data_IF_058069038033
#
_entry.id   IF_058069038033
#
_cell.length_a   1.000
_cell.length_b   1.000
_cell.length_c   1.000
_cell.angle_alpha   90.00
_cell.angle_beta   90.00
_cell.angle_gamma   90.00
#
_symmetry.space_group_name_H-M   'P 1'
#
loop_
_entity.id
_entity.type
_entity.pdbx_description
1 polymer ?
#
# COMPACT_ATOMS: atom_id res chain seq x y z
N UNK A 1 -47.12 -60.02 -26.76
CA UNK A 1 -47.86 -59.82 -25.84
C UNK A 1 -47.73 -60.86 -24.61
N UNK A 2 -46.69 -60.96 -24.02
CA UNK A 2 -46.33 -61.66 -22.87
C UNK A 2 -44.71 -60.98 -22.32
N UNK A 3 -45.02 -60.91 -20.99
CA UNK A 3 -43.89 -59.62 -20.18
C UNK A 3 -42.46 -60.96 -19.61
N UNK A 4 -41.33 -60.25 -18.93
CA UNK A 4 -40.83 -60.40 -18.84
C UNK A 4 -40.45 -61.49 -17.85
N UNK A 5 -38.95 -62.27 -17.71
CA UNK A 5 -38.67 -63.29 -16.76
C UNK A 5 -37.50 -62.52 -17.05
N UNK A 6 -36.58 -61.96 -15.64
CA UNK A 6 -35.86 -62.71 -14.70
C UNK A 6 -35.28 -61.93 -14.01
N UNK A 7 -34.92 -62.33 -12.24
CA UNK A 7 -34.20 -61.61 -11.44
C UNK A 7 -33.39 -61.79 -11.54
N UNK A 8 -32.23 -60.56 -10.77
CA UNK A 8 -31.26 -60.88 -10.34
C UNK A 8 -30.55 -59.64 -9.73
N UNK A 9 -30.70 -59.22 -8.13
CA UNK A 9 -29.90 -57.98 -7.56
C UNK A 9 -28.50 -57.75 -8.55
N UNK A 10 -28.20 -56.39 -8.35
CA UNK A 10 -26.86 -55.55 -8.07
C UNK A 10 -27.05 -54.44 -7.86
N UNK A 11 -27.17 -54.43 -6.23
CA UNK A 11 -26.82 -53.04 -5.28
C UNK A 11 -25.08 -52.36 -6.23
N UNK A 12 -24.97 -51.51 -7.22
CA UNK A 12 -23.87 -50.68 -6.81
C UNK A 12 -24.43 -49.25 -6.96
N UNK A 13 -24.03 -49.25 -5.49
CA UNK A 13 -23.96 -47.43 -5.20
C UNK A 13 -22.99 -46.66 -5.98
N UNK A 14 -23.61 -45.85 -6.79
CA UNK A 14 -22.84 -45.15 -8.16
C UNK A 14 -22.78 -43.49 -7.11
N UNK A 15 -21.84 -43.86 -6.10
CA UNK A 15 -21.22 -42.38 -5.57
C UNK A 15 -20.27 -41.90 -6.97
N UNK A 16 -21.41 -40.92 -7.99
CA UNK A 16 -20.03 -39.90 -8.76
C UNK A 16 -19.30 -39.47 -7.39
N UNK A 17 -17.95 -39.38 -7.46
CA UNK A 17 -17.43 -38.54 -6.85
C UNK A 17 -17.62 -37.73 -7.59
N UNK A 18 -17.65 -36.54 -7.53
CA UNK A 18 -17.38 -35.13 -7.90
C UNK A 18 -16.02 -35.07 -7.73
N UNK A 19 -14.85 -35.32 -8.37
CA UNK A 19 -13.36 -34.76 -8.36
C UNK A 19 -13.93 -33.05 -8.35
N UNK A 20 -13.64 -32.97 -6.81
CA UNK A 20 -13.19 -31.46 -6.72
C UNK A 20 -11.83 -31.72 -7.63
N UNK A 21 -12.31 -30.78 -8.48
CA UNK A 21 -11.26 -30.35 -9.15
C UNK A 21 -10.40 -29.03 -8.14
N UNK A 22 -10.10 -29.58 -7.24
CA UNK A 22 -9.60 -28.69 -6.67
C UNK A 22 -8.39 -27.96 -7.91
N UNK A 23 -8.75 -26.97 -8.20
CA UNK A 23 -8.50 -26.20 -9.13
C UNK A 23 -7.20 -24.89 -8.60
N UNK A 24 -5.84 -25.36 -9.38
CA UNK A 24 -4.62 -25.32 -8.95
C UNK A 24 -4.84 -23.41 -9.68
N UNK A 25 -4.61 -22.53 -8.49
CA UNK A 25 -4.98 -21.37 -9.18
C UNK A 25 -4.43 -20.09 -8.27
N UNK A 26 -4.87 -19.01 -8.51
CA UNK A 26 -3.87 -17.61 -8.33
C UNK A 26 -4.31 -17.54 -6.79
N UNK A 27 -3.84 -17.94 -5.23
CA UNK A 27 -4.19 -17.58 -3.92
C UNK A 27 -2.68 -16.67 -3.73
N UNK A 28 -2.83 -16.10 -2.16
CA UNK A 28 -2.31 -15.63 -1.46
C UNK A 28 -1.62 -14.31 -2.03
N UNK A 29 -2.68 -13.26 -3.00
CA UNK A 29 -1.99 -12.20 -3.51
C UNK A 29 -1.52 -11.06 -2.22
N UNK A 30 -0.37 -10.71 -1.88
CA UNK A 30 -0.08 -9.93 -0.72
C UNK A 30 0.80 -8.19 -1.82
N UNK A 31 0.32 -7.34 -0.91
CA UNK A 31 1.37 -6.18 -0.92
C UNK A 31 1.59 -5.55 -0.50
N UNK A 32 2.79 -5.11 -0.50
CA UNK A 32 3.62 -3.95 0.02
C UNK A 32 3.77 -2.64 -0.63
N UNK A 33 3.43 -2.14 -0.13
CA UNK A 33 3.85 -0.65 -0.38
C UNK A 33 3.79 0.58 1.30
N UNK A 34 5.13 1.25 1.01
CA UNK A 34 5.40 1.55 1.84
C UNK A 34 4.54 2.93 2.87
N UNK A 35 4.20 2.46 3.55
CA UNK A 35 3.17 3.43 4.70
C UNK A 35 3.61 5.32 4.18
N UNK A 36 5.02 5.52 4.70
CA UNK A 36 5.50 6.62 4.21
C UNK A 36 6.58 6.68 3.72
N UNK A 37 7.07 7.32 3.22
CA UNK A 37 8.18 7.53 1.83
C UNK A 37 8.48 9.32 1.96
N UNK A 38 9.63 9.60 2.46
CA UNK A 38 10.35 10.87 2.57
C UNK A 38 10.33 11.61 0.27
N UNK A 39 9.83 12.67 0.42
CA UNK A 39 9.88 13.14 -0.47
C UNK A 39 11.62 13.08 -1.07
N UNK A 40 11.56 13.15 -2.70
CA UNK A 40 12.68 12.32 -3.44
C UNK A 40 13.08 11.15 -3.27
N UNK A 41 12.94 10.83 -2.12
CA UNK A 41 13.24 9.32 -2.15
C UNK A 41 12.47 8.21 -3.17
N UNK A 42 13.48 6.76 -3.15
CA UNK A 42 12.72 6.41 -3.98
C UNK A 42 11.79 5.37 -3.18
N UNK A 43 10.74 4.63 -3.89
CA UNK A 43 9.85 3.97 -3.23
C UNK A 43 9.58 2.48 -3.94
N UNK A 44 9.89 1.27 -3.34
CA UNK A 44 9.98 0.03 -4.12
C UNK A 44 8.52 -0.39 -3.66
N UNK A 45 7.10 -0.59 -4.44
CA UNK A 45 6.48 -1.87 -4.21
C UNK A 45 6.45 -2.82 -4.75
N UNK A 46 5.96 -3.87 -3.83
CA UNK A 46 5.87 -5.44 -3.76
C UNK A 46 4.47 -5.48 -4.23
N UNK A 47 4.57 -6.84 -5.01
CA UNK A 47 3.37 -7.51 -5.21
C UNK A 47 3.53 -9.33 -5.12
N UNK A 48 3.80 -9.97 -4.42
CA UNK A 48 3.84 -11.27 -4.24
C UNK A 48 2.10 -11.85 -4.48
N UNK A 49 2.55 -13.12 -5.20
CA UNK A 49 1.50 -14.16 -5.38
C UNK A 49 2.13 -15.28 -5.72
N UNK A 50 1.19 -16.46 -5.25
CA UNK A 50 1.25 -17.94 -5.69
C UNK A 50 0.30 -18.12 -6.96
N UNK A 51 1.20 -19.17 -7.87
CA UNK A 51 0.13 -19.09 -9.08
C UNK A 51 -0.35 -20.64 -8.96
N UNK A 52 0.49 -21.51 -7.94
CA UNK A 52 0.47 -22.53 -7.75
C UNK A 52 0.99 -23.49 -8.80
N UNK A 53 0.19 -24.04 -9.92
CA UNK A 53 0.51 -24.75 -11.55
C UNK A 53 -0.19 -23.45 -12.43
N UNK A 54 -0.90 -22.90 -12.34
CA UNK A 54 -0.97 -22.24 -13.54
C UNK A 54 0.14 -20.90 -13.81
N UNK A 55 -0.06 -20.58 -14.86
CA UNK A 55 0.95 -19.54 -15.81
C UNK A 55 0.00 -18.03 -15.76
N UNK A 56 1.02 -16.81 -15.41
CA UNK A 56 1.20 -15.71 -15.22
C UNK A 56 0.57 -14.90 -16.63
N UNK A 57 -0.51 -14.19 -16.88
CA UNK A 57 -1.11 -13.53 -17.10
C UNK A 57 0.04 -12.33 -17.58
N UNK A 58 -0.49 -11.49 -16.72
CA UNK A 58 -0.09 -10.47 -16.12
C UNK A 58 -0.06 -9.45 -14.99
N UNK A 59 1.16 -8.89 -14.66
CA UNK A 59 0.80 -8.17 -13.34
C UNK A 59 0.74 -6.55 -13.60
N UNK A 60 0.00 -6.07 -13.17
CA UNK A 60 -0.59 -4.52 -13.27
C UNK A 60 -0.36 -4.32 -11.97
N UNK A 61 0.16 -2.49 -11.92
CA UNK A 61 0.24 -1.52 -11.39
C UNK A 61 -0.50 -0.03 -10.84
N UNK A 62 -1.36 0.15 -10.27
CA UNK A 62 -2.11 1.60 -10.78
C UNK A 62 -1.67 2.63 -9.64
N UNK A 63 -1.83 3.67 -10.10
CA UNK A 63 -1.77 4.71 -8.73
C UNK A 63 -2.98 5.40 -8.88
N UNK A 64 -3.95 5.59 -7.78
CA UNK A 64 -5.57 6.57 -8.19
C UNK A 64 -6.18 5.85 -9.01
N UNK A 65 -5.94 4.60 -9.76
CA UNK A 65 -6.86 4.42 -10.95
C UNK A 65 -6.24 4.13 -11.76
N UNK A 66 -5.06 5.23 -11.95
CA UNK A 66 -4.56 5.00 -13.43
C UNK A 66 -3.61 4.10 -13.46
N UNK A 67 -3.07 3.01 -14.62
CA UNK A 67 -2.13 1.93 -14.64
C UNK A 67 -0.97 3.10 -15.05
N UNK A 68 0.19 2.70 -14.57
CA UNK A 68 1.35 3.16 -14.85
C UNK A 68 2.54 2.09 -14.83
N UNK A 69 2.33 1.12 -14.72
CA UNK A 69 3.53 -0.19 -14.86
C UNK A 69 2.62 -1.34 -15.19
N UNK A 70 2.94 -2.60 -16.32
CA UNK A 70 2.58 -4.06 -16.34
C UNK A 70 3.52 -4.88 -16.86
N UNK A 71 3.55 -5.42 -16.69
CA UNK A 71 4.11 -6.54 -16.45
C UNK A 71 2.94 -7.99 -17.65
N UNK A 72 3.65 -8.31 -18.61
CA UNK A 72 3.46 -9.71 -19.58
C UNK A 72 4.25 -10.61 -19.48
N UNK A 73 4.24 -11.80 -19.16
CA UNK A 73 5.68 -12.50 -19.88
C UNK A 73 6.15 -13.15 -21.08
N UNK A 74 4.53 -13.34 -21.81
CA UNK A 74 4.38 -13.59 -23.15
C UNK A 74 5.40 -11.86 -24.36
N UNK A 75 5.18 -10.91 -23.71
CA UNK A 75 5.34 -9.85 -24.61
C UNK A 75 7.05 -9.36 -24.95
N UNK A 76 7.38 -8.83 -25.56
CA UNK A 76 8.88 -8.83 -26.04
C UNK A 76 9.01 -7.15 -26.36
N UNK A 77 9.37 -6.32 -24.86
CA UNK A 77 10.01 -6.89 -23.90
C UNK A 77 8.59 -6.99 -22.88
N UNK A 78 8.83 -7.77 -21.71
CA UNK A 78 7.36 -8.22 -20.91
C UNK A 78 7.12 -6.77 -20.28
N UNK A 79 8.14 -6.25 -19.97
CA UNK A 79 7.65 -4.82 -18.85
C UNK A 79 7.57 -3.69 -19.80
N UNK A 80 6.21 -3.00 -19.46
CA UNK A 80 5.46 -1.53 -20.19
C UNK A 80 5.18 -0.75 -19.20
N UNK A 81 6.08 0.68 -19.49
CA UNK A 81 5.39 1.80 -18.36
C UNK A 81 4.64 2.65 -18.82
N UNK A 82 3.20 3.31 -18.31
CA UNK A 82 2.19 4.43 -18.92
C UNK A 82 2.47 5.69 -18.45
N UNK A 83 2.26 6.82 -18.92
CA UNK A 83 2.20 8.03 -18.55
C UNK A 83 1.71 8.42 -17.33
N UNK A 84 1.92 8.36 -16.21
CA UNK A 84 0.77 9.04 -14.82
C UNK A 84 1.62 10.09 -14.32
N UNK A 85 0.63 11.23 -13.84
CA UNK A 85 1.63 12.67 -13.82
C UNK A 85 2.25 12.18 -12.12
N UNK A 86 3.98 12.56 -11.84
CA UNK A 86 4.65 12.60 -10.50
C UNK A 86 5.43 11.05 -10.99
N UNK A 87 4.75 10.24 -11.76
CA UNK A 87 5.29 8.51 -11.31
C UNK A 87 6.29 8.90 -12.67
N UNK A 88 7.57 7.96 -11.91
CA UNK A 88 9.09 7.55 -12.76
C UNK A 88 9.39 6.27 -12.35
N UNK A 89 9.06 5.53 -13.25
CA UNK A 89 9.57 3.78 -12.79
C UNK A 89 10.80 3.81 -13.16
N UNK A 90 11.36 2.89 -12.29
CA UNK A 90 12.77 2.46 -12.67
C UNK A 90 12.74 1.02 -12.92
N UNK A 91 12.69 1.16 -14.28
CA UNK A 91 12.90 -0.21 -15.22
C UNK A 91 14.33 -1.28 -14.86
N UNK A 92 14.99 -0.50 -14.15
CA UNK A 92 16.33 -1.64 -14.28
C UNK A 92 15.95 -2.00 -12.74
N UNK A 93 15.32 -1.60 -11.75
CA UNK A 93 14.72 -1.98 -10.87
C UNK A 93 13.21 -2.93 -10.72
N UNK A 94 12.76 -3.04 -11.71
CA UNK A 94 11.49 -3.60 -11.41
C UNK A 94 11.38 -4.55 -12.55
N UNK A 95 10.50 -5.92 -12.19
CA UNK A 95 9.87 -7.01 -12.52
C UNK A 95 8.13 -7.03 -12.48
N UNK A 96 8.64 -8.62 -12.65
CA UNK A 96 6.79 -9.34 -12.26
C UNK A 96 6.64 -8.57 -10.77
N UNK A 97 7.15 -8.55 -10.06
CA UNK A 97 6.65 -8.90 -8.42
C UNK A 97 6.87 -7.77 -7.71
N UNK A 98 8.42 -6.49 -8.73
CA UNK A 98 8.76 -5.28 -7.97
C UNK A 98 8.36 -4.52 -8.51
N UNK A 99 8.00 -3.05 -8.21
CA UNK A 99 7.94 -2.20 -8.93
C UNK A 99 8.87 -0.90 -8.50
N UNK A 100 10.12 -0.23 -8.80
CA UNK A 100 10.46 0.56 -7.89
C UNK A 100 10.28 2.02 -8.52
N UNK A 101 10.01 3.18 -7.94
CA UNK A 101 9.37 4.75 -8.15
C UNK A 101 10.71 5.32 -7.75
N UNK A 102 11.32 6.53 -8.85
CA UNK A 102 12.18 7.22 -8.65
C UNK A 102 11.87 8.19 -7.86
N UNK A 103 12.26 8.85 -7.09
CA UNK A 103 12.21 10.35 -6.27
C UNK A 103 10.95 10.40 -6.65
N UNK A 104 9.95 10.10 -5.21
CA UNK A 104 8.78 10.50 -5.19
C UNK A 104 8.09 11.74 -4.32
N UNK A 105 6.97 12.51 -5.32
CA UNK A 105 6.43 13.86 -5.08
C UNK A 105 5.44 13.89 -3.77
N UNK A 106 5.25 15.01 -3.69
CA UNK A 106 3.49 14.94 -2.71
C UNK A 106 2.57 14.42 -3.10
N UNK A 107 2.45 14.69 -4.45
CA UNK A 107 1.47 14.33 -5.51
C UNK A 107 1.17 12.84 -5.52
N UNK A 108 2.23 12.06 -5.19
CA UNK A 108 1.84 10.20 -5.04
C UNK A 108 1.80 9.81 -4.22
N UNK A 109 0.48 10.64 -2.93
CA UNK A 109 0.62 10.27 -1.38
C UNK A 109 -0.93 9.72 -2.62
N UNK A 110 -1.35 8.43 -2.16
CA UNK A 110 -2.26 8.03 -2.05
C UNK A 110 -2.39 6.34 -2.72
N UNK A 111 -3.47 5.75 -3.49
CA UNK A 111 -3.77 4.31 -3.38
C UNK A 111 -2.99 3.89 -4.12
N UNK A 112 -2.06 2.94 -4.15
CA UNK A 112 -1.44 1.99 -5.04
C UNK A 112 -2.47 0.63 -4.96
N UNK A 113 -2.81 0.26 -6.42
CA UNK A 113 -3.55 -1.12 -6.43
C UNK A 113 -2.61 -1.82 -7.69
N UNK A 114 -2.00 -3.16 -6.75
CA UNK A 114 -1.61 -4.30 -7.71
C UNK A 114 -2.64 -5.07 -8.25
N UNK A 115 -3.04 -5.90 -9.58
CA UNK A 115 -3.67 -6.68 -10.08
C UNK A 115 -3.23 -7.57 -10.75
N UNK A 116 -2.99 -8.95 -10.41
CA UNK A 116 -2.29 -10.31 -10.60
C UNK A 116 -3.56 -10.96 -11.39
N UNK A 117 -3.33 -11.30 -12.81
CA UNK A 117 -3.92 -12.35 -13.51
C UNK A 117 -3.71 -13.52 -14.02
N UNK A 118 -4.03 -14.37 -13.97
CA UNK A 118 -3.49 -16.18 -14.59
C UNK A 118 -4.00 -15.92 -15.98
N UNK A 119 -3.45 -16.89 -16.70
CA UNK A 119 -3.62 -16.81 -17.99
C UNK A 119 -4.96 -18.26 -17.72
N UNK A 120 -5.03 -18.87 -19.38
CA UNK A 120 -5.68 -19.90 -19.86
C UNK A 120 -5.45 -21.36 -18.99
N UNK A 121 -6.51 -21.63 -18.29
CA UNK A 121 -7.95 -21.71 -18.56
C UNK A 121 -9.21 -20.93 -17.60
N UNK A 122 -8.47 -20.70 -16.83
CA UNK A 122 -9.27 -20.29 -15.43
C UNK A 122 -9.24 -19.09 -15.01
N UNK A 123 -8.29 -17.99 -15.96
CA UNK A 123 -8.04 -16.44 -15.73
C UNK A 123 -8.62 -15.81 -14.50
N UNK A 124 -8.41 -16.64 -13.91
CA UNK A 124 -8.58 -15.91 -12.62
C UNK A 124 -7.75 -14.88 -12.12
N UNK A 125 -8.38 -13.28 -11.39
CA UNK A 125 -7.76 -12.66 -11.30
C UNK A 125 -8.26 -12.24 -9.53
N UNK A 126 -6.78 -11.57 -9.11
CA UNK A 126 -6.74 -10.71 -7.40
C UNK A 126 -6.55 -9.35 -7.11
N UNK A 127 -7.01 -9.11 -6.72
CA UNK A 127 -6.37 -7.01 -7.03
C UNK A 127 -6.14 -7.08 -5.01
N UNK A 128 -5.44 -6.35 -4.85
CA UNK A 128 -4.94 -6.10 -3.45
C UNK A 128 -4.68 -3.92 -3.78
N UNK A 129 -5.09 -3.53 -2.61
CA UNK A 129 -4.66 -2.26 -2.53
C UNK A 129 -4.05 -1.61 -0.94
N UNK A 130 -3.00 -0.36 -1.53
CA UNK A 130 -2.10 -0.28 -0.14
C UNK A 130 -2.47 1.40 -0.37
N UNK A 131 -2.21 1.80 1.08
CA UNK A 131 -1.68 3.47 0.43
C UNK A 131 -0.59 4.04 1.15
N UNK A 132 0.09 5.10 0.42
CA UNK A 132 1.33 5.66 0.26
C UNK A 132 1.35 7.14 0.71
N UNK A 133 1.80 7.34 1.85
CA UNK A 133 1.96 8.80 2.16
C UNK A 133 3.48 9.15 1.98
N UNK A 134 3.47 10.46 0.85
CA UNK A 134 4.62 11.23 1.01
C UNK A 134 4.77 12.15 1.83
N UNK A 135 6.32 12.42 2.68
CA UNK A 135 6.44 13.28 3.47
C UNK A 135 7.41 13.74 3.39
N UNK A 136 7.35 15.30 4.07
CA UNK A 136 8.34 16.29 4.11
C UNK A 136 8.81 16.12 5.55
N UNK A 137 9.78 16.03 5.94
CA UNK A 137 10.43 16.37 7.66
C UNK A 137 10.59 17.78 7.60
N UNK A 138 10.36 18.30 9.12
CA UNK A 138 11.13 19.36 9.14
C UNK A 138 12.26 19.97 9.08
N UNK A 139 12.47 20.94 8.06
CA UNK A 139 13.91 21.22 7.84
C UNK A 139 14.70 22.16 8.95
N UNK A 140 14.04 22.20 10.40
CA UNK A 140 14.63 22.38 11.10
C UNK A 140 14.14 21.83 12.46
N UNK A 141 15.25 21.39 13.27
CA UNK A 141 14.67 21.00 14.46
C UNK A 141 13.70 21.99 15.53
N UNK A 142 12.45 21.12 16.14
CA UNK A 142 11.90 21.87 16.99
C UNK A 142 13.08 23.10 18.31
N UNK A 143 12.28 24.25 18.53
CA UNK A 143 12.70 24.97 19.24
C UNK A 143 11.77 25.35 20.42
N UNK A 144 11.95 25.47 21.85
CA UNK A 144 11.24 26.19 22.55
C UNK A 144 11.69 27.80 23.12
N UNK A 145 10.57 28.61 23.21
CA UNK A 145 11.07 29.51 23.81
C UNK A 145 9.73 29.50 24.71
N UNK A 146 10.13 30.14 26.42
CA UNK A 146 9.88 30.54 27.27
C UNK A 146 9.80 31.95 27.83
N UNK A 147 8.68 32.31 27.86
CA UNK A 147 8.83 33.84 28.11
C UNK A 147 9.31 34.38 29.54
N UNK A 148 9.88 33.71 30.16
CA UNK A 148 10.32 33.45 31.97
C UNK A 148 11.90 33.17 31.98
N UNK A 149 13.11 33.58 32.20
CA UNK A 149 13.77 33.05 32.32
C UNK A 149 14.46 32.27 33.83
N UNK A 150 13.70 32.92 35.28
CA UNK A 150 13.41 32.25 36.35
C UNK A 150 12.46 31.71 36.24
N UNK A 151 11.98 30.77 36.99
CA UNK A 151 10.46 30.24 37.64
C UNK A 151 10.35 30.09 38.50
N UNK A 152 9.96 30.57 39.68
CA UNK A 152 9.07 30.23 40.61
C UNK A 152 8.38 29.70 41.40
N UNK A 153 8.40 28.99 42.48
CA UNK A 153 7.22 28.23 42.26
C UNK A 153 5.83 29.15 42.20
N UNK A 154 4.29 29.09 42.00
CA UNK A 154 3.63 29.17 41.63
C UNK A 154 3.58 30.21 40.40
N UNK A 155 4.70 30.65 39.71
CA UNK A 155 4.81 30.81 38.18
C UNK A 155 3.88 30.39 37.35
N UNK A 156 2.98 31.49 36.47
CA UNK A 156 2.52 31.53 35.25
C UNK A 156 3.66 31.58 34.66
N UNK A 157 3.93 31.00 33.33
CA UNK A 157 4.80 31.33 32.22
C UNK A 157 4.04 31.35 30.83
N UNK A 158 4.49 31.48 29.49
CA UNK A 158 3.97 30.82 28.12
C UNK A 158 5.53 30.22 27.81
N UNK A 159 4.70 28.87 27.01
CA UNK A 159 6.24 28.49 26.73
C UNK A 159 5.71 28.78 24.48
N UNK A 160 6.35 28.51 23.89
CA UNK A 160 6.19 28.72 22.81
C UNK A 160 7.01 27.73 21.77
N UNK A 161 6.66 26.69 21.30
CA UNK A 161 7.17 25.50 20.27
C UNK A 161 7.54 26.02 19.09
N UNK A 162 7.98 26.28 18.17
CA UNK A 162 8.33 26.22 16.77
C UNK A 162 8.80 25.08 16.21
N UNK A 163 7.80 24.54 15.43
CA UNK A 163 8.60 23.70 14.20
C UNK A 163 8.98 24.12 13.01
N UNK A 164 10.08 23.28 12.32
CA UNK A 164 10.33 23.84 10.55
C UNK A 164 8.95 23.60 9.97
N UNK A 165 8.54 23.43 9.00
CA UNK A 165 7.95 23.14 7.74
C UNK A 165 7.89 21.79 7.15
N UNK A 166 6.63 21.22 7.33
CA UNK A 166 6.66 19.52 7.11
C UNK A 166 5.53 19.37 6.60
N UNK A 167 5.31 18.21 5.76
CA UNK A 167 4.14 17.85 5.10
C UNK A 167 4.09 16.78 5.33
N UNK A 168 3.14 16.10 5.68
CA UNK A 168 1.55 16.92 6.42
C UNK A 168 2.05 17.43 7.89
N UNK A 169 1.54 18.24 8.29
CA UNK A 169 1.73 18.99 9.55
C UNK A 169 2.10 18.24 10.76
N UNK A 170 3.13 18.58 11.09
CA UNK A 170 3.93 18.14 12.09
C UNK A 170 2.89 17.85 13.48
N UNK A 171 2.85 16.66 14.18
CA UNK A 171 1.84 16.25 15.25
C UNK A 171 3.12 17.61 16.61
N UNK A 172 2.68 17.94 17.13
CA UNK A 172 3.15 18.83 18.61
C UNK A 172 2.90 18.13 19.92
N UNK A 173 3.56 17.60 20.47
CA UNK A 173 3.17 16.87 21.99
C UNK A 173 4.01 17.58 23.17
N UNK A 174 3.35 18.20 24.24
CA UNK A 174 4.21 19.05 24.91
C UNK A 174 4.09 17.82 26.18
N UNK A 175 5.87 18.08 27.32
CA UNK A 175 6.23 17.37 28.25
C UNK A 175 6.51 18.32 28.98
N UNK A 176 6.01 18.44 30.56
CA UNK A 176 6.84 19.30 31.64
C UNK A 176 7.17 17.84 32.92
N UNK A 177 8.71 17.98 32.85
CA UNK A 177 8.82 17.04 33.88
C UNK A 177 8.51 15.24 33.65
N UNK A 178 8.94 14.92 32.13
CA UNK A 178 8.39 13.95 31.62
C UNK A 178 6.87 13.97 31.78
N UNK A 179 6.04 14.77 32.07
CA UNK A 179 4.28 14.41 32.21
C UNK A 179 3.79 15.20 31.31
N UNK A 180 3.12 14.17 30.04
CA UNK A 180 2.57 14.54 29.17
C UNK A 180 1.20 15.87 29.63
N UNK A 181 1.95 17.00 28.72
CA UNK A 181 0.49 17.66 29.09
C UNK A 181 -0.57 17.83 28.06
N UNK A 182 -1.80 17.59 28.51
CA UNK A 182 -2.89 17.35 27.84
C UNK A 182 -3.37 18.55 26.96
N UNK A 183 -4.50 18.64 26.00
CA UNK A 183 -5.03 19.63 25.27
C UNK A 183 -5.49 20.23 26.46
N UNK A 184 -5.30 21.42 26.76
CA UNK A 184 -6.30 22.78 27.61
C UNK A 184 -6.44 23.58 26.70
N UNK A 185 -7.89 24.27 27.42
CA UNK A 185 -8.04 25.96 26.44
C UNK A 185 -7.20 26.64 25.83
N UNK A 186 -6.13 27.01 26.47
CA UNK A 186 -5.24 27.56 26.81
C UNK A 186 -4.00 27.41 25.53
N UNK A 187 -3.84 26.17 25.01
CA UNK A 187 -2.79 25.58 24.13
C UNK A 187 -3.81 26.18 23.15
N UNK A 188 -2.98 27.06 21.97
CA UNK A 188 -2.85 27.15 20.81
C UNK A 188 -1.90 27.05 19.30
N UNK A 189 -2.21 25.71 18.56
CA UNK A 189 -1.46 25.62 17.29
C UNK A 189 -1.55 26.46 16.48
N UNK A 190 -1.36 27.16 15.79
CA UNK A 190 -1.15 28.38 15.01
C UNK A 190 -0.08 27.71 13.96
N UNK A 191 -1.01 27.29 12.18
CA UNK A 191 0.20 27.32 11.21
C UNK A 191 0.18 28.39 10.59
N UNK A 192 1.58 28.69 10.63
CA UNK A 192 1.88 29.64 9.86
C UNK A 192 2.33 29.57 8.60
N UNK A 193 1.37 29.78 7.49
CA UNK A 193 1.70 29.59 5.76
C UNK A 193 2.38 30.83 5.72
N UNK A 194 3.36 30.72 4.84
CA UNK A 194 4.15 31.99 4.52
C UNK A 194 3.54 32.26 2.84
N UNK A 195 2.99 33.36 2.83
CA UNK A 195 2.58 33.63 1.18
C UNK A 195 3.93 33.81 0.32
#
# INVERSE_FOLDING_TARGET
TATLTKDSEINFFNYTTLSEIEGFCLRELKIFVPEAVIMGNAATLSCQYDLEQAALYSVRWYFEGEEFYRYVPKESPPARVFPVSGISVDLSSSDSTSVTLRSVTRDLSGQFLCEVSEDAPLFHTEIRISHMQVVELPTEEPFMLIDKKVLGSNDSFKASCTVGKSYPSANITWYINDRKVYKTPFQRIVYRSLN
#
